data_IF_431157169259
#
_entry.id   IF_431157169259
#
_cell.length_a   1.000
_cell.length_b   1.000
_cell.length_c   1.000
_cell.angle_alpha   90.00
_cell.angle_beta   90.00
_cell.angle_gamma   90.00
#
_symmetry.space_group_name_H-M   'P 1'
#
loop_
_entity.id
_entity.type
_entity.pdbx_description
1 polymer ?
#
# COMPACT_ATOMS: atom_id res chain seq x y z
N UNK A 1 -16.37 11.30 -3.22
CA UNK A 1 -15.97 9.83 -2.86
C UNK A 1 -14.69 9.69 -3.50
N UNK A 2 -14.23 10.08 -5.23
CA UNK A 2 -13.17 9.68 -5.29
C UNK A 2 -11.70 11.20 -5.08
N UNK A 3 -12.56 12.25 -5.41
CA UNK A 3 -11.81 13.64 -4.83
C UNK A 3 -11.30 13.36 -3.43
N UNK A 4 -11.68 13.34 -2.24
CA UNK A 4 -11.48 12.95 -0.73
C UNK A 4 -10.35 12.21 -0.79
N UNK A 5 -9.91 11.22 -1.56
CA UNK A 5 -8.88 10.44 -1.18
C UNK A 5 -7.79 11.43 -1.61
N UNK A 6 -7.70 12.19 -2.81
CA UNK A 6 -6.43 12.95 -3.40
C UNK A 6 -6.12 13.88 -1.82
N UNK A 7 -6.99 14.69 -1.85
CA UNK A 7 -6.70 15.72 -0.69
C UNK A 7 -6.24 14.87 0.23
N UNK A 8 -6.75 13.69 1.16
CA UNK A 8 -6.37 13.01 2.07
C UNK A 8 -4.89 12.71 2.22
N UNK A 9 -4.25 11.74 0.84
CA UNK A 9 -3.01 11.36 -0.06
C UNK A 9 -1.84 12.44 -0.02
N UNK A 10 -2.35 13.43 -0.40
CA UNK A 10 -1.64 14.77 -0.37
C UNK A 10 -1.10 14.96 1.07
N UNK A 11 -1.90 15.77 2.03
CA UNK A 11 -1.67 15.82 3.02
C UNK A 11 -1.20 14.90 3.62
N UNK A 12 -1.12 13.58 3.69
CA UNK A 12 -0.27 12.62 4.35
C UNK A 12 0.86 12.48 3.69
N UNK A 13 1.14 13.11 2.67
CA UNK A 13 2.40 12.41 2.06
C UNK A 13 3.10 14.15 1.94
N UNK A 14 2.72 14.90 2.47
CA UNK A 14 3.24 16.06 2.76
C UNK A 14 4.04 16.13 4.33
N UNK A 15 3.42 15.19 4.56
CA UNK A 15 3.53 15.50 6.48
C UNK A 15 4.68 14.11 6.48
N UNK A 16 5.04 13.14 5.65
CA UNK A 16 6.52 12.41 5.67
C UNK A 16 7.77 13.25 5.44
N UNK A 17 8.36 12.15 5.76
CA UNK A 17 10.12 12.43 5.59
C UNK A 17 10.40 12.16 4.06
N UNK A 18 11.49 13.27 3.38
CA UNK A 18 11.69 12.05 2.38
C UNK A 18 12.10 10.60 2.76
N UNK A 19 13.09 10.41 3.51
CA UNK A 19 12.70 9.01 3.81
C UNK A 19 12.18 7.96 3.90
N UNK A 20 10.96 8.25 4.84
CA UNK A 20 9.63 7.27 4.84
C UNK A 20 8.95 7.29 3.57
N UNK A 21 9.04 8.93 2.61
CA UNK A 21 7.94 8.93 1.27
C UNK A 21 8.91 7.91 0.55
N UNK A 22 10.32 7.70 0.64
CA UNK A 22 10.75 6.97 -0.44
C UNK A 22 10.19 5.51 -0.10
N UNK A 23 10.82 5.07 1.11
CA UNK A 23 10.13 3.67 2.06
C UNK A 23 8.65 3.95 1.16
N UNK A 24 7.91 4.22 1.80
CA UNK A 24 6.46 4.18 0.84
C UNK A 24 6.17 3.66 -0.20
N UNK A 25 7.20 4.31 -0.97
CA UNK A 25 6.99 4.45 -2.61
C UNK A 25 7.26 2.93 -3.14
N UNK A 26 8.28 2.76 -2.49
CA UNK A 26 8.96 1.62 -2.75
C UNK A 26 8.16 0.05 -2.76
N UNK A 27 7.44 0.08 -1.03
CA UNK A 27 7.11 -0.69 -0.58
C UNK A 27 5.05 -0.85 -1.09
N UNK A 28 5.08 0.40 -1.54
CA UNK A 28 3.90 1.04 -2.49
C UNK A 28 4.09 -0.13 -3.64
N UNK A 29 4.95 0.13 -4.26
CA UNK A 29 5.30 -0.63 -5.96
C UNK A 29 5.65 -2.05 -5.60
N UNK A 30 6.14 -2.64 -5.00
CA UNK A 30 6.10 -4.21 -4.49
C UNK A 30 4.52 -4.54 -4.06
N UNK A 31 3.95 -3.61 -3.28
CA UNK A 31 2.41 -3.86 -3.06
C UNK A 31 1.85 -3.89 -4.48
N UNK A 32 1.74 -2.95 -5.46
CA UNK A 32 0.92 -2.70 -7.08
C UNK A 32 1.73 -4.69 -7.60
N UNK A 33 2.46 -4.84 -7.43
CA UNK A 33 3.20 -5.82 -8.93
C UNK A 33 2.23 -7.24 -8.16
N UNK A 34 2.36 -7.19 -6.70
CA UNK A 34 1.93 -8.75 -6.18
C UNK A 34 0.19 -8.29 -6.20
N UNK A 35 -0.45 -7.08 -6.02
CA UNK A 35 -2.13 -7.24 -6.39
C UNK A 35 -2.18 -7.67 -8.22
N UNK A 36 -1.41 -7.17 -9.09
CA UNK A 36 -1.76 -7.26 -9.90
C UNK A 36 -1.33 -8.99 -10.33
N UNK A 37 -0.64 -9.31 -10.15
CA UNK A 37 -0.03 -10.73 -10.11
C UNK A 37 -1.43 -11.72 -9.55
N UNK A 38 -2.10 -11.27 -8.19
CA UNK A 38 -2.84 -11.51 -7.22
C UNK A 38 -4.77 -11.56 -7.83
N UNK A 39 -4.30 -10.65 -8.79
CA UNK A 39 -6.06 -9.86 -9.16
C UNK A 39 -6.78 -11.11 -9.90
N UNK A 40 -5.89 -12.06 -11.25
CA UNK A 40 -6.38 -12.63 -11.75
C UNK A 40 -5.94 -14.20 -11.48
N UNK A 41 -5.69 -14.90 -10.04
CA UNK A 41 -4.98 -15.83 -9.76
C UNK A 41 -6.28 -16.52 -8.56
N UNK A 42 -7.46 -16.63 -8.64
CA UNK A 42 -7.55 -18.13 -7.87
C UNK A 42 -7.08 -19.26 -8.77
N UNK A 43 -5.85 -19.98 -8.42
CA UNK A 43 -5.55 -21.62 -8.88
C UNK A 43 -5.67 -22.13 -7.35
N UNK A 44 -6.40 -23.35 -8.08
CA UNK A 44 -6.47 -24.30 -7.47
C UNK A 44 -4.90 -25.18 -7.18
N UNK A 45 -4.51 -24.97 -5.90
CA UNK A 45 -3.04 -25.87 -6.15
C UNK A 45 -3.57 -27.81 -6.13
N UNK A 46 -3.73 -28.09 -6.90
CA UNK A 46 -4.05 -29.70 -6.74
C UNK A 46 -2.43 -30.22 -6.51
N UNK A 47 -1.17 -29.92 -6.86
CA UNK A 47 0.02 -30.55 -6.70
C UNK A 47 0.10 -31.29 -5.07
N UNK A 48 -0.89 -31.84 -4.18
CA UNK A 48 -0.16 -31.89 -3.07
C UNK A 48 -1.63 -32.95 -2.49
N UNK A 49 -2.51 -33.45 -3.80
CA UNK A 49 -3.00 -34.89 -2.60
C UNK A 49 -2.79 -35.73 -1.85
N UNK A 50 -1.83 -35.90 -1.48
CA UNK A 50 -1.00 -36.85 -0.98
C UNK A 50 -0.59 -36.48 1.02
N UNK A 51 -1.14 -34.97 1.00
CA UNK A 51 -1.09 -34.15 2.78
C UNK A 51 -2.21 -33.67 2.69
N UNK A 52 -3.02 -34.06 2.31
CA UNK A 52 -4.66 -33.44 2.91
C UNK A 52 -4.90 -33.97 4.10
N UNK A 53 -4.64 -34.95 4.91
CA UNK A 53 -4.95 -34.82 6.06
C UNK A 53 -4.56 -34.20 7.50
N UNK A 54 -3.63 -33.18 6.94
CA UNK A 54 -3.07 -32.61 7.69
C UNK A 54 -2.45 -31.09 8.20
N UNK A 55 -3.61 -30.26 7.01
CA UNK A 55 -3.00 -29.15 7.11
C UNK A 55 -4.03 -28.05 7.83
N UNK A 56 -3.74 -27.77 8.76
CA UNK A 56 -4.00 -26.16 9.29
C UNK A 56 -4.31 -25.29 8.03
N UNK A 57 -4.91 -24.31 8.09
CA UNK A 57 -4.96 -23.26 6.96
C UNK A 57 -3.89 -22.00 7.59
N UNK A 58 -2.95 -22.31 6.45
CA UNK A 58 -1.93 -21.79 7.20
C UNK A 58 -2.20 -20.19 6.46
N UNK A 59 -2.22 -19.70 7.37
CA UNK A 59 -2.78 -17.72 7.07
C UNK A 59 -1.33 -17.12 7.72
N UNK A 60 -0.68 -16.58 6.25
CA UNK A 60 0.44 -15.29 5.98
C UNK A 60 -0.19 -13.85 6.28
N UNK A 61 -0.05 -13.00 7.34
CA UNK A 61 -0.84 -11.65 6.92
C UNK A 61 0.84 -10.83 7.32
N UNK A 62 0.85 -9.78 6.44
CA UNK A 62 1.90 -9.28 6.13
C UNK A 62 1.42 -7.71 6.56
N UNK A 63 1.89 -6.77 7.92
CA UNK A 63 1.00 -5.56 7.96
C UNK A 63 2.40 -4.67 7.83
N UNK A 64 1.98 -3.70 6.64
CA UNK A 64 2.66 -2.10 6.21
C UNK A 64 2.12 -1.17 7.63
N UNK A 65 2.91 -0.70 8.36
CA UNK A 65 2.33 0.75 9.57
C UNK A 65 3.12 1.99 8.83
N UNK A 66 2.86 3.14 8.92
CA UNK A 66 3.19 4.14 8.52
C UNK A 66 2.89 5.29 9.41
N UNK A 67 3.12 6.08 9.80
CA UNK A 67 2.60 6.99 10.73
C UNK A 67 3.43 8.49 10.32
N UNK A 68 2.66 9.60 10.39
CA UNK A 68 2.97 11.06 9.58
C UNK A 68 3.55 11.59 10.99
N UNK A 69 4.37 13.38 10.93
CA UNK A 69 4.25 14.28 11.84
C UNK A 69 3.24 14.53 12.49
N UNK A 70 2.02 14.09 12.13
CA UNK A 70 0.72 14.61 12.46
C UNK A 70 -0.11 13.46 13.15
N UNK A 71 0.46 12.41 13.36
CA UNK A 71 0.13 11.16 13.70
C UNK A 71 -0.85 10.82 13.55
N UNK A 72 -1.15 10.68 11.53
CA UNK A 72 -2.09 10.04 10.73
C UNK A 72 -1.31 8.92 10.84
N UNK A 73 -2.37 7.72 10.41
CA UNK A 73 -1.89 6.31 10.81
C UNK A 73 -2.20 5.83 9.08
N UNK A 74 -1.17 5.04 8.35
CA UNK A 74 -1.92 4.38 6.94
C UNK A 74 -1.23 2.77 7.64
N UNK A 75 -2.51 2.12 7.56
CA UNK A 75 -1.85 0.39 7.74
C UNK A 75 -2.00 -0.10 6.67
N UNK A 76 -1.22 -1.09 6.34
CA UNK A 76 -1.89 -1.66 4.88
C UNK A 76 -1.75 -3.57 5.44
N UNK A 77 -2.91 -3.92 5.33
CA UNK A 77 -2.47 -5.68 5.57
C UNK A 77 -2.61 -6.69 4.58
N UNK A 78 -1.61 -7.24 4.12
CA UNK A 78 -1.38 -7.81 3.02
C UNK A 78 -1.80 -9.62 3.47
N UNK A 79 -3.05 -9.82 3.38
CA UNK A 79 -3.24 -11.24 3.73
C UNK A 79 -3.54 -12.50 2.80
N UNK A 80 -2.60 -13.48 3.17
CA UNK A 80 -2.74 -14.72 2.45
C UNK A 80 -3.10 -16.11 2.74
N UNK A 81 -4.02 -16.47 2.77
CA UNK A 81 -5.31 -17.64 2.92
C UNK A 81 -4.96 -18.87 1.92
N UNK A 82 -4.44 -20.01 2.93
CA UNK A 82 -4.47 -21.09 2.11
C UNK A 82 -5.92 -21.87 2.51
N UNK A 83 -6.66 -21.96 2.03
CA UNK A 83 -7.89 -22.73 2.13
C UNK A 83 -8.11 -24.09 1.47
N UNK A 84 -8.07 -25.34 2.13
CA UNK A 84 -7.43 -26.98 1.53
C UNK A 84 -6.83 -26.77 0.44
N UNK A 85 -7.21 -26.04 -0.40
CA UNK A 85 -6.39 -26.04 -2.22
C UNK A 85 -5.96 -24.96 -2.73
N UNK A 86 -7.00 -24.06 -2.22
CA UNK A 86 -7.41 -22.49 -2.68
C UNK A 86 -6.61 -21.27 -1.82
N UNK A 87 -5.66 -20.83 -2.57
CA UNK A 87 -5.24 -19.61 -2.23
C UNK A 87 -6.39 -18.23 -2.81
N UNK A 88 -5.98 -17.28 -1.30
CA UNK A 88 -6.89 -16.17 -1.26
C UNK A 88 -6.01 -15.28 -0.75
N UNK A 89 -6.08 -13.78 -1.68
CA UNK A 89 -4.99 -13.02 -1.41
C UNK A 89 -5.82 -11.56 -1.05
N UNK A 90 -5.81 -10.84 -0.18
CA UNK A 90 -6.63 -9.95 0.41
C UNK A 90 -5.75 -8.54 0.45
N UNK A 91 -5.91 -7.38 0.31
CA UNK A 91 -5.30 -5.74 0.97
C UNK A 91 -6.19 -5.68 1.23
N UNK A 92 -6.40 -5.46 2.73
CA UNK A 92 -7.29 -4.02 3.87
C UNK A 92 -5.99 -2.70 4.07
N UNK A 93 -6.82 -2.07 3.68
CA UNK A 93 -6.32 -0.46 3.77
C UNK A 93 -7.29 0.62 4.77
N UNK A 94 -6.28 1.27 5.98
CA UNK A 94 -6.75 1.78 7.12
C UNK A 94 -6.03 2.99 6.83
N UNK A 95 -6.82 3.90 6.88
CA UNK A 95 -6.29 5.44 6.86
C UNK A 95 -6.70 5.65 8.59
N UNK A 96 -6.10 6.36 9.48
CA UNK A 96 -6.98 6.95 10.93
C UNK A 96 -7.71 5.73 11.48
N UNK A 97 -8.00 4.52 11.46
CA UNK A 97 -8.92 3.70 11.69
C UNK A 97 -9.50 3.37 11.13
N UNK A 98 -9.82 4.31 9.80
CA UNK A 98 -10.82 4.31 8.82
C UNK A 98 -10.58 3.06 7.59
N UNK A 99 -11.47 1.82 7.72
CA UNK A 99 -11.13 1.15 5.97
C UNK A 99 -11.13 2.45 4.96
N UNK A 100 -10.20 1.92 4.06
CA UNK A 100 -10.26 2.42 2.82
C UNK A 100 -10.22 1.59 1.59
N UNK A 101 -10.31 2.30 0.79
CA UNK A 101 -10.39 1.29 -0.83
C UNK A 101 -9.31 1.36 -1.44
N UNK A 102 -8.86 0.25 -1.94
CA UNK A 102 -7.16 0.16 -2.51
C UNK A 102 -6.95 1.16 -3.29
N UNK A 103 -8.06 1.72 -4.22
CA UNK A 103 -7.87 3.37 -4.63
C UNK A 103 -7.15 4.32 -4.28
N UNK A 104 -7.52 4.21 -2.79
CA UNK A 104 -6.21 5.17 -2.17
C UNK A 104 -4.74 4.60 -2.43
N UNK A 105 -4.76 3.64 -2.25
CA UNK A 105 -3.00 3.30 -2.72
C UNK A 105 -2.82 3.97 -3.82
N UNK A 106 -3.89 3.58 -4.80
CA UNK A 106 -3.56 4.03 -6.50
C UNK A 106 -3.28 5.79 -6.85
N UNK A 107 -3.91 6.45 -5.55
CA UNK A 107 -4.02 7.62 -5.22
C UNK A 107 -2.65 8.37 -4.42
N UNK A 108 -2.06 7.68 -3.67
CA UNK A 108 -0.90 7.59 -3.19
C UNK A 108 0.45 7.37 -4.13
N UNK A 109 -0.29 6.31 -4.84
CA UNK A 109 1.31 5.95 -6.20
C UNK A 109 1.44 6.84 -7.07
N UNK A 110 0.13 7.71 -7.52
CA UNK A 110 0.20 8.65 -8.57
C UNK A 110 0.23 9.85 -7.83
N UNK A 111 0.36 9.85 -7.12
CA UNK A 111 1.11 11.30 -6.40
C UNK A 111 2.37 11.63 -5.84
N UNK A 112 3.30 10.39 -5.97
CA UNK A 112 4.48 9.59 -5.62
C UNK A 112 5.48 9.58 -7.26
N UNK A 113 4.49 9.29 -7.91
CA UNK A 113 4.76 8.83 -9.85
C UNK A 113 5.15 10.50 -9.94
N UNK A 114 4.40 11.53 -9.54
CA UNK A 114 4.03 12.92 -9.72
C UNK A 114 5.20 13.75 -8.93
N UNK A 115 6.66 13.60 -9.38
CA UNK A 115 7.55 14.76 -8.52
C UNK A 115 6.46 16.08 -8.60
N UNK A 116 5.67 16.25 -7.46
CA UNK A 116 5.65 17.73 -7.14
C UNK A 116 7.07 18.43 -7.55
N UNK A 117 6.81 19.49 -8.69
CA UNK A 117 7.49 20.39 -9.27
C UNK A 117 7.58 21.33 -7.94
N UNK A 118 8.19 21.80 -7.05
CA UNK A 118 8.12 22.50 -5.86
C UNK A 118 8.53 23.24 -6.84
N UNK A 119 7.73 24.81 -6.84
CA UNK A 119 8.49 25.88 -7.36
C UNK A 119 9.77 26.77 -6.55
N UNK A 120 10.86 26.14 -7.39
CA UNK A 120 12.29 26.83 -6.78
C UNK A 120 11.92 27.96 -6.40
N UNK A 121 12.20 27.93 -5.23
CA UNK A 121 12.02 29.30 -4.22
C UNK A 121 13.16 30.00 -5.19
N UNK A 122 12.23 31.59 -5.68
CA UNK A 122 13.50 32.22 -6.77
C UNK A 122 14.64 32.49 -5.43
N UNK A 123 15.84 32.05 -5.64
CA UNK A 123 16.51 32.82 -5.04
C UNK A 123 16.73 34.44 -5.14
N UNK A 124 16.33 35.15 -4.55
CA UNK A 124 16.38 36.51 -4.61
C UNK A 124 17.78 36.44 -4.73
N UNK A 125 18.75 36.83 -5.52
CA UNK A 125 19.70 37.65 -5.70
C UNK A 125 19.90 38.86 -4.92
N UNK A 126 20.04 38.93 -3.47
CA UNK A 126 20.25 40.20 -2.70
C UNK A 126 21.70 40.13 -2.85
N UNK A 127 21.89 42.19 -3.12
CA UNK A 127 23.51 42.30 -2.97
C UNK A 127 24.27 42.51 -3.35
N UNK A 128 25.32 43.38 -4.28
CA UNK A 128 25.51 44.36 -4.45
C UNK A 128 25.33 45.58 -5.12
#
# INVERSE_FOLDING_TARGET
MTSDYDSLAQDFLRELSPDERTKLYNDLLALEEVHKLNQHSTYYTFKNLKRAVQRHSERRKRTFRYINSLNNELIIHQIHEQHFFKNKYCIHVYFNSQECSYLFIDHLLSMLKSPVIAPMRKLQEITV
#
